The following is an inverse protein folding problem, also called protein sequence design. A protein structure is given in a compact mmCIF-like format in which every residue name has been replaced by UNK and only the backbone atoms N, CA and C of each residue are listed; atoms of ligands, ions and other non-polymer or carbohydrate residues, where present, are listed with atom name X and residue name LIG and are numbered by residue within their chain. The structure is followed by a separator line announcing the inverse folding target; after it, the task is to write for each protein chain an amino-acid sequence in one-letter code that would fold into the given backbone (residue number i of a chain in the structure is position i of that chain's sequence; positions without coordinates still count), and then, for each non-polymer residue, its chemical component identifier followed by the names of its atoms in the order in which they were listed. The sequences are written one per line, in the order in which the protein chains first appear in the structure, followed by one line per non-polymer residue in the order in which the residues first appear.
data_IF_072749974927
#
_entry.id   IF_072749974927
#
_cell.length_a   1.000
_cell.length_b   1.000
_cell.length_c   1.000
_cell.angle_alpha   90.00
_cell.angle_beta   90.00
_cell.angle_gamma   90.00
#
_symmetry.space_group_name_H-M   'P 1'
#
loop_
_entity.id
_entity.type
_entity.pdbx_description
1 polymer ?
#
# COMPACT_ATOMS: atom_id res chain seq x y z
N UNK A 1 -40.41 -8.00 10.63
CA UNK A 1 -39.38 -7.90 11.76
C UNK A 1 -37.64 -7.40 11.02
N UNK A 2 -37.45 -8.36 9.77
CA UNK A 2 -36.39 -8.20 8.67
C UNK A 2 -35.48 -6.69 8.44
N UNK A 3 -36.29 -5.45 8.72
CA UNK A 3 -35.89 -4.19 8.55
C UNK A 3 -35.38 -3.75 9.66
N UNK A 4 -35.93 -3.76 10.83
CA UNK A 4 -35.24 -3.30 12.47
C UNK A 4 -34.05 -3.69 12.57
N UNK A 5 -33.96 -5.09 12.43
CA UNK A 5 -32.44 -5.74 12.38
C UNK A 5 -31.78 -5.06 11.74
N UNK A 6 -31.83 -4.43 10.44
CA UNK A 6 -30.91 -4.02 9.67
C UNK A 6 -30.33 -2.43 10.45
N UNK A 7 -31.68 -1.82 10.74
CA UNK A 7 -31.53 -0.57 11.13
C UNK A 7 -30.53 -0.58 12.49
N UNK A 8 -31.03 -1.44 13.11
CA UNK A 8 -29.80 -1.78 14.49
C UNK A 8 -28.65 -2.31 14.22
N UNK A 9 -28.07 -3.11 13.24
CA UNK A 9 -26.89 -3.10 12.84
C UNK A 9 -26.13 -2.27 12.31
N UNK A 10 -26.82 -1.57 11.15
CA UNK A 10 -26.16 -0.47 10.81
C UNK A 10 -25.91 0.69 11.60
N UNK A 11 -26.62 1.14 13.22
CA UNK A 11 -26.55 2.27 14.49
C UNK A 11 -25.38 1.63 14.61
N UNK A 12 -25.23 0.16 15.28
CA UNK A 12 -23.73 -0.42 16.30
C UNK A 12 -22.70 0.01 14.96
N UNK A 13 -22.76 -0.02 13.61
CA UNK A 13 -21.57 -0.12 12.73
C UNK A 13 -21.19 1.14 12.92
N UNK A 14 -22.03 2.41 12.57
CA UNK A 14 -22.11 3.72 13.31
C UNK A 14 -21.40 4.11 13.99
N UNK A 15 -21.71 3.56 15.48
CA UNK A 15 -20.66 3.56 16.72
C UNK A 15 -19.36 3.11 16.97
N UNK A 16 -19.22 2.14 16.17
CA UNK A 16 -17.83 1.75 16.40
C UNK A 16 -17.07 2.64 15.00
N UNK A 17 -17.70 2.75 13.95
CA UNK A 17 -16.53 3.66 13.38
C UNK A 17 -16.57 5.27 13.44
N UNK A 18 -17.75 5.94 14.45
CA UNK A 18 -17.25 6.80 15.14
C UNK A 18 -16.02 7.25 16.36
N UNK A 19 -15.56 6.16 17.13
CA UNK A 19 -14.85 6.01 18.04
C UNK A 19 -13.41 5.74 17.44
N UNK A 20 -12.96 5.31 16.48
CA UNK A 20 -11.40 4.70 15.70
C UNK A 20 -11.16 5.84 15.01
N UNK A 21 -11.57 6.84 14.48
CA UNK A 21 -11.16 8.61 13.96
C UNK A 21 -10.76 9.47 15.04
N UNK A 22 -10.20 8.89 15.80
CA UNK A 22 -8.90 8.94 16.66
C UNK A 22 -7.82 9.08 15.56
N UNK A 23 -7.29 9.75 14.31
CA UNK A 23 -6.03 9.29 13.60
C UNK A 23 -5.35 10.04 14.18
N UNK A 24 -4.61 9.04 14.48
CA UNK A 24 -3.49 9.41 15.25
C UNK A 24 -2.25 10.00 14.47
N UNK A 25 -2.14 11.46 14.36
CA UNK A 25 -1.08 12.05 13.65
C UNK A 25 0.03 11.62 13.89
N UNK A 26 0.44 11.07 15.00
CA UNK A 26 2.30 11.09 14.95
C UNK A 26 2.60 10.33 13.66
N UNK A 27 2.26 9.38 12.90
CA UNK A 27 2.64 8.84 11.71
C UNK A 27 1.89 9.25 10.65
N UNK A 28 2.27 10.59 10.43
CA UNK A 28 1.98 11.07 8.96
C UNK A 28 2.46 10.62 7.73
N UNK A 29 3.78 9.82 8.36
CA UNK A 29 4.79 9.61 7.40
C UNK A 29 5.29 8.19 7.03
N UNK A 30 4.11 7.61 7.68
CA UNK A 30 3.38 6.41 7.60
C UNK A 30 2.45 6.07 5.86
N UNK A 31 1.76 7.37 5.69
CA UNK A 31 0.93 7.03 4.42
C UNK A 31 2.06 7.59 2.88
N UNK A 32 3.27 8.56 3.54
CA UNK A 32 3.99 8.25 2.43
C UNK A 32 4.97 7.30 2.55
N UNK A 33 5.27 6.51 3.15
CA UNK A 33 6.34 5.02 2.80
C UNK A 33 4.98 3.97 2.53
N UNK A 34 4.00 4.02 2.24
CA UNK A 34 3.20 3.04 2.62
C UNK A 34 2.60 3.46 0.35
N UNK A 35 2.91 4.58 0.32
CA UNK A 35 2.66 4.72 -0.99
C UNK A 35 4.29 4.62 -1.56
N UNK A 36 5.08 4.75 -1.49
CA UNK A 36 6.58 4.79 -1.96
C UNK A 36 6.75 3.24 -1.73
N UNK A 37 6.43 2.11 -0.83
CA UNK A 37 6.69 1.28 -1.02
C UNK A 37 5.66 0.43 -2.07
N UNK A 38 4.44 0.77 -2.21
CA UNK A 38 3.65 -0.09 -3.40
C UNK A 38 3.92 0.90 -4.92
N UNK A 39 4.92 2.11 -5.03
CA UNK A 39 5.48 2.13 -6.19
C UNK A 39 6.61 1.57 -6.67
N UNK A 40 7.61 1.51 -5.71
CA UNK A 40 8.94 0.34 -5.64
C UNK A 40 8.31 -1.04 -5.37
N UNK A 41 7.48 -1.55 -5.55
CA UNK A 41 7.19 -3.05 -5.25
C UNK A 41 6.84 -2.80 -7.31
N UNK A 42 5.87 -1.93 -7.66
CA UNK A 42 5.11 -2.11 -8.74
C UNK A 42 6.10 -1.55 -10.26
N UNK A 43 7.19 -1.29 -9.73
CA UNK A 43 8.28 -0.78 -10.37
C UNK A 43 9.49 -2.47 -10.63
N UNK A 44 9.46 -2.69 -9.80
CA UNK A 44 10.03 -4.21 -9.56
C UNK A 44 9.33 -4.90 -10.63
N UNK A 45 8.03 -5.07 -10.16
CA UNK A 45 7.28 -6.10 -11.58
C UNK A 45 7.33 -5.34 -12.90
N UNK A 46 7.09 -4.45 -13.12
CA UNK A 46 7.59 -3.57 -14.33
C UNK A 46 9.08 -4.06 -15.38
N UNK A 47 9.98 -3.94 -14.35
CA UNK A 47 10.81 -4.67 -14.67
C UNK A 47 11.40 -5.84 -15.35
N UNK A 48 10.98 -6.60 -14.23
CA UNK A 48 10.56 -8.13 -14.49
C UNK A 48 9.75 -8.19 -15.69
N UNK A 49 8.42 -7.70 -15.84
CA UNK A 49 7.83 -7.94 -17.05
C UNK A 49 8.33 -7.55 -18.30
N UNK A 50 8.84 -6.82 -18.08
CA UNK A 50 10.09 -5.94 -19.42
C UNK A 50 11.07 -6.89 -19.48
N UNK A 51 11.75 -7.45 -18.51
CA UNK A 51 12.98 -8.27 -18.84
C UNK A 51 12.52 -9.89 -19.82
N UNK A 52 11.73 -9.98 -18.98
CA UNK A 52 10.86 -11.21 -19.41
C UNK A 52 10.39 -10.83 -21.04
N UNK A 53 9.51 -9.76 -21.24
CA UNK A 53 9.10 -9.94 -22.81
C UNK A 53 10.48 -9.65 -23.32
N UNK A 54 11.39 -8.58 -23.38
CA UNK A 54 12.19 -7.52 -24.18
C UNK A 54 13.76 -8.96 -24.29
N UNK A 55 13.78 -9.59 -23.25
CA UNK A 55 15.32 -10.51 -23.01
C UNK A 55 16.77 -9.71 -23.12
N UNK A 56 16.10 -8.27 -22.98
CA UNK A 56 17.14 -7.24 -22.69
C UNK A 56 17.29 -7.33 -21.10
N UNK A 57 18.88 -7.75 -20.81
CA UNK A 57 19.89 -7.43 -20.00
C UNK A 57 19.34 -6.14 -19.08
N UNK A 58 19.07 -5.08 -19.96
CA UNK A 58 19.42 -3.23 -19.52
C UNK A 58 18.11 -3.61 -18.21
N UNK A 59 17.17 -4.40 -18.74
CA UNK A 59 16.26 -4.12 -17.40
C UNK A 59 15.95 -4.87 -16.09
N UNK A 60 16.70 -5.60 -16.12
CA UNK A 60 18.00 -5.87 -14.84
C UNK A 60 18.32 -5.12 -14.00
N UNK A 61 18.67 -4.19 -14.61
CA UNK A 61 19.06 -2.69 -13.72
C UNK A 61 17.54 -2.31 -12.99
N UNK A 62 16.52 -1.80 -13.57
CA UNK A 62 15.63 -1.32 -13.06
C UNK A 62 14.83 -2.55 -11.72
N UNK A 63 14.90 -3.75 -12.20
CA UNK A 63 15.64 -4.63 -10.58
C UNK A 63 16.17 -4.15 -9.23
N UNK A 64 17.05 -4.02 -9.82
CA UNK A 64 18.51 -3.48 -9.08
C UNK A 64 18.22 -2.43 -8.48
N UNK A 65 17.50 -1.20 -9.12
CA UNK A 65 17.46 -0.10 -8.54
C UNK A 65 15.77 -0.17 -7.37
N UNK A 66 14.87 -1.31 -7.96
CA UNK A 66 14.13 -0.92 -7.15
C UNK A 66 14.27 -2.13 -5.84
N UNK A 67 15.59 -2.83 -5.96
CA UNK A 67 16.36 -3.26 -4.80
C UNK A 67 16.48 -2.34 -3.74
N UNK A 68 17.35 -1.46 -4.27
CA UNK A 68 18.06 -0.22 -3.40
C UNK A 68 16.59 0.57 -2.80
N UNK A 69 16.24 1.17 -3.82
CA UNK A 69 14.96 1.83 -3.18
C UNK A 69 14.02 1.03 -1.99
N UNK A 70 13.68 0.02 -2.19
CA UNK A 70 13.64 -0.67 -0.78
C UNK A 70 14.12 -0.93 0.11
N UNK A 71 15.27 -0.76 -0.08
CA UNK A 71 16.51 -1.24 0.72
C UNK A 71 16.49 0.24 2.10
N UNK A 72 16.50 1.61 1.14
CA UNK A 72 16.45 2.87 1.82
C UNK A 72 15.02 3.03 2.48
N UNK A 73 14.15 2.67 1.75
CA UNK A 73 13.09 2.28 2.46
C UNK A 73 12.58 1.67 4.15
N UNK A 74 13.85 0.89 4.16
CA UNK A 74 13.39 0.29 5.21
C UNK A 74 14.31 0.75 6.49
N UNK A 75 15.43 2.31 5.74
CA UNK A 75 15.83 2.65 6.89
C UNK A 75 14.87 4.29 7.04
N UNK A 76 14.21 4.59 6.74
CA UNK A 76 13.59 5.86 6.80
C UNK A 76 12.13 5.78 7.51
#
# INVERSE_FOLDING_TARGET
MRKFFTVSFLTTLSLFAKEELMVDTSMAWLRWWLIASLLVVGLMFWSIYKAMKTKNPKYGWGMALSLVFLTLLLFV
#
